data_IF_700353017611
#
_entry.id   IF_700353017611
#
_cell.length_a   1.000
_cell.length_b   1.000
_cell.length_c   1.000
_cell.angle_alpha   90.00
_cell.angle_beta   90.00
_cell.angle_gamma   90.00
#
_symmetry.space_group_name_H-M   'P 1'
#
loop_
_entity.id
_entity.type
_entity.pdbx_description
1 polymer ?
#
# COMPACT_ATOMS: atom_id res chain seq x y z
N UNK A 1 -11.80 3.34 -20.50
CA UNK A 1 -12.02 2.07 -20.20
C UNK A 1 -11.21 1.69 -18.68
N UNK A 2 -11.58 0.47 -18.34
CA UNK A 2 -10.86 -0.13 -17.47
C UNK A 2 -9.85 -0.29 -17.45
N UNK A 3 -9.05 -0.67 -18.45
CA UNK A 3 -8.00 -0.58 -18.58
C UNK A 3 -6.85 0.76 -18.41
N UNK A 4 -7.41 1.74 -19.20
CA UNK A 4 -7.22 2.82 -18.84
C UNK A 4 -6.66 3.64 -17.90
N UNK A 5 -8.11 3.34 -17.06
CA UNK A 5 -8.02 3.39 -15.33
C UNK A 5 -6.75 2.59 -14.92
N UNK A 6 -6.95 1.38 -14.73
CA UNK A 6 -5.24 0.57 -14.46
C UNK A 6 -4.10 0.91 -14.52
N UNK A 7 -3.80 1.33 -15.66
CA UNK A 7 -2.70 1.89 -16.39
C UNK A 7 -2.44 3.31 -15.57
N UNK A 8 -3.49 4.29 -15.48
CA UNK A 8 -3.37 5.84 -14.37
C UNK A 8 -2.72 4.71 -12.97
N UNK A 9 -3.83 3.97 -12.36
CA UNK A 9 -3.00 3.55 -11.00
C UNK A 9 -1.83 3.18 -10.97
N UNK A 10 -1.95 2.22 -12.24
CA UNK A 10 -0.12 1.66 -11.82
C UNK A 10 0.93 2.56 -12.48
N UNK A 11 0.58 3.40 -13.11
CA UNK A 11 1.70 4.85 -13.23
C UNK A 11 2.18 5.24 -11.98
N UNK A 12 0.81 5.89 -10.94
CA UNK A 12 0.92 6.48 -10.09
C UNK A 12 1.68 5.73 -8.77
N UNK A 13 1.42 4.47 -8.56
CA UNK A 13 1.63 3.33 -8.02
C UNK A 13 3.63 3.48 -7.91
N UNK A 14 4.07 3.05 -9.25
CA UNK A 14 5.45 3.17 -9.59
C UNK A 14 5.64 4.56 -9.56
N UNK A 15 5.49 5.91 -9.97
CA UNK A 15 6.09 7.18 -9.63
C UNK A 15 6.23 7.18 -8.36
N UNK A 16 5.39 7.29 -7.02
CA UNK A 16 5.17 7.09 -5.59
C UNK A 16 6.90 6.25 -5.30
N UNK A 17 6.83 5.00 -5.43
CA UNK A 17 7.40 3.72 -5.29
C UNK A 17 8.80 4.37 -5.64
N UNK A 18 9.24 4.69 -6.66
CA UNK A 18 10.29 5.78 -7.37
C UNK A 18 10.75 6.38 -6.34
N UNK A 19 9.63 7.25 -5.94
CA UNK A 19 10.13 8.48 -5.31
C UNK A 19 10.23 8.34 -3.57
N UNK A 20 9.88 7.80 -3.27
CA UNK A 20 10.23 6.74 -1.90
C UNK A 20 11.35 6.10 -2.21
N UNK A 21 12.02 5.97 -2.87
CA UNK A 21 13.24 4.97 -3.01
C UNK A 21 14.46 5.73 -3.08
N UNK A 22 14.15 6.95 -3.42
CA UNK A 22 15.42 7.83 -4.00
C UNK A 22 16.86 7.49 -3.70
N UNK A 23 17.11 7.46 -2.05
CA UNK A 23 18.10 7.61 -1.67
C UNK A 23 18.86 6.40 -1.67
N UNK A 24 17.75 5.04 -1.89
CA UNK A 24 18.25 3.68 -1.55
C UNK A 24 17.76 3.15 -3.23
N UNK A 25 18.02 3.77 -4.66
CA UNK A 25 17.53 3.26 -5.92
C UNK A 25 17.17 1.44 -6.08
N UNK A 26 16.18 1.48 -6.14
CA UNK A 26 15.62 0.13 -6.61
C UNK A 26 15.52 -0.10 -8.52
N UNK A 27 15.98 -1.28 -8.68
CA UNK A 27 15.56 -1.43 -10.15
C UNK A 27 14.35 -0.45 -10.40
N UNK A 28 14.57 -0.01 -11.78
CA UNK A 28 12.92 0.52 -12.46
C UNK A 28 12.72 -0.62 -13.43
N UNK A 29 11.43 -0.91 -13.02
CA UNK A 29 10.58 -1.87 -13.37
C UNK A 29 9.47 -0.89 -14.77
N UNK A 30 9.15 -1.81 -15.59
CA UNK A 30 8.23 -0.82 -16.41
C UNK A 30 6.73 -0.94 -16.10
N UNK A 31 6.24 0.02 -16.69
CA UNK A 31 4.72 0.00 -16.32
C UNK A 31 3.97 -1.30 -16.07
N UNK A 32 4.06 -1.97 -17.24
CA UNK A 32 3.78 -3.49 -17.42
C UNK A 32 3.79 -4.21 -16.69
N UNK A 33 5.11 -4.46 -16.23
CA UNK A 33 5.62 -5.13 -14.59
C UNK A 33 5.05 -4.54 -13.50
N UNK A 34 4.53 -3.47 -13.33
CA UNK A 34 4.08 -2.79 -12.35
C UNK A 34 2.34 -3.42 -12.88
N UNK A 35 1.93 -2.90 -13.68
CA UNK A 35 0.41 -3.57 -13.65
C UNK A 35 0.29 -4.83 -12.96
N UNK A 36 1.63 -5.94 -13.42
CA UNK A 36 1.18 -7.34 -13.64
C UNK A 36 1.49 -7.47 -11.73
N UNK A 37 2.54 -6.79 -11.14
CA UNK A 37 2.29 -6.90 -9.21
C UNK A 37 1.32 -6.41 -9.19
N UNK A 38 0.69 -5.59 -9.46
CA UNK A 38 -0.82 -5.07 -9.10
C UNK A 38 -1.64 -6.52 -8.84
N UNK A 39 -1.61 -7.19 -10.39
CA UNK A 39 -2.36 -8.31 -9.90
C UNK A 39 -2.06 -9.68 -9.61
N UNK A 40 -1.12 -9.79 -8.85
CA UNK A 40 -0.49 -11.02 -8.82
C UNK A 40 -1.24 -11.70 -7.76
N UNK A 41 -1.13 -13.00 -7.58
CA UNK A 41 -1.86 -13.87 -6.90
C UNK A 41 -2.11 -13.10 -5.42
N UNK A 42 -0.71 -12.73 -5.28
CA UNK A 42 -0.74 -12.26 -2.93
C UNK A 42 -1.78 -11.24 -2.81
N UNK A 43 -2.07 -10.36 -3.91
CA UNK A 43 -2.79 -9.18 -3.83
C UNK A 43 -4.32 -9.28 -3.54
N UNK A 44 -4.92 -9.05 -2.52
CA UNK A 44 -6.29 -9.29 -2.14
C UNK A 44 -6.72 -7.94 -2.45
N UNK A 45 -7.59 -7.66 -3.53
CA UNK A 45 -7.91 -6.81 -4.23
C UNK A 45 -9.61 -6.81 -3.74
N UNK A 46 -10.02 -7.43 -2.95
CA UNK A 46 -11.41 -6.90 -2.32
C UNK A 46 -10.97 -6.17 -0.47
N UNK A 47 -9.58 -6.59 -0.30
CA UNK A 47 -8.94 -5.53 0.40
C UNK A 47 -8.17 -4.49 0.52
N UNK A 48 -8.36 -4.10 -0.99
CA UNK A 48 -7.20 -2.56 -1.41
C UNK A 48 -8.60 -1.86 -1.93
N UNK A 49 -8.06 -0.58 -1.45
CA UNK A 49 -8.78 0.40 -1.87
C UNK A 49 -8.44 1.92 -2.36
N UNK A 50 -9.54 2.50 -3.17
CA UNK A 50 -8.91 3.36 -3.69
C UNK A 50 -9.82 4.75 -3.24
N UNK A 51 -9.48 6.14 -3.25
CA UNK A 51 -10.09 7.22 -3.26
C UNK A 51 -9.90 8.25 -4.36
N UNK A 52 -11.17 8.01 -5.05
CA UNK A 52 -11.18 8.83 -6.63
C UNK A 52 -12.14 10.20 -6.46
N UNK A 53 -11.83 11.15 -6.97
CA UNK A 53 -12.43 12.36 -7.01
C UNK A 53 -13.69 12.38 -7.95
N UNK A 54 -14.29 13.55 -8.22
CA UNK A 54 -15.42 13.34 -8.84
C UNK A 54 -14.68 13.21 -10.52
N UNK A 55 -13.81 14.07 -10.92
CA UNK A 55 -12.91 13.61 -12.42
C UNK A 55 -12.85 12.18 -12.27
N UNK A 56 -12.70 11.40 -11.38
CA UNK A 56 -11.86 9.93 -11.78
C UNK A 56 -10.84 10.05 -11.67
N UNK A 57 -10.01 10.99 -11.21
CA UNK A 57 -8.68 11.06 -10.70
C UNK A 57 -8.18 10.39 -9.06
N UNK A 58 -7.65 9.49 -9.18
CA UNK A 58 -6.93 8.59 -8.33
C UNK A 58 -6.44 9.51 -7.25
N UNK A 59 -6.85 9.81 -5.97
CA UNK A 59 -6.33 10.89 -5.05
C UNK A 59 -5.24 10.14 -4.00
N UNK A 60 -6.13 8.68 -3.77
CA UNK A 60 -5.17 8.07 -2.74
C UNK A 60 -5.67 6.22 -3.03
N UNK A 61 -4.59 5.59 -2.24
CA UNK A 61 -4.63 4.02 -2.53
C UNK A 61 -4.34 3.25 -1.53
N UNK A 62 -4.25 2.08 -0.82
CA UNK A 62 -3.81 1.24 -0.27
C UNK A 62 -3.69 0.00 -0.31
N UNK A 63 -2.94 -1.01 -1.21
CA UNK A 63 -2.74 -2.10 -1.33
C UNK A 63 -2.87 -3.44 -0.07
N UNK A 64 -3.46 -4.63 0.01
CA UNK A 64 -3.21 -5.48 1.03
C UNK A 64 -2.86 -6.99 0.26
N UNK A 65 -1.84 -7.11 1.04
CA UNK A 65 -1.54 -8.50 0.36
C UNK A 65 -2.01 -9.90 1.46
N UNK A 66 -1.85 -11.02 0.65
CA UNK A 66 -1.43 -12.41 1.86
C UNK A 66 -0.15 -11.90 2.95
N UNK A 67 -0.40 -12.89 3.37
CA UNK A 67 1.12 -13.33 4.43
C UNK A 67 1.10 -14.95 4.49
N UNK A 68 2.48 -14.79 4.56
CA UNK A 68 2.75 -16.35 4.97
C UNK A 68 2.31 -16.72 6.55
N UNK A 69 2.05 -15.89 7.64
CA UNK A 69 1.82 -16.01 8.99
C UNK A 69 0.17 -16.13 8.46
N UNK A 70 0.04 -17.30 9.68
CA UNK A 70 -1.70 -17.22 10.02
C UNK A 70 -2.02 -16.28 10.35
N UNK A 71 -3.56 -16.35 9.73
CA UNK A 71 -4.29 -14.89 10.18
C UNK A 71 -4.29 -13.92 9.78
N UNK A 72 -3.29 -13.36 9.27
CA UNK A 72 -2.64 -12.18 8.50
C UNK A 72 -2.33 -11.78 7.52
N UNK A 73 -3.10 -10.50 7.44
CA UNK A 73 -2.78 -9.70 5.96
C UNK A 73 -1.55 -8.65 5.95
N UNK A 74 -1.04 -8.51 4.93
CA UNK A 74 0.18 -7.55 5.20
C UNK A 74 -0.73 -5.74 4.34
N UNK A 75 -0.14 -4.78 5.09
CA UNK A 75 -0.49 -3.86 4.22
C UNK A 75 0.85 -3.45 2.71
N UNK A 76 0.47 -3.41 1.89
CA UNK A 76 1.52 -3.20 0.57
C UNK A 76 1.43 -1.35 0.16
N UNK A 77 2.00 -1.65 -1.11
CA UNK A 77 1.80 0.23 -1.50
C UNK A 77 1.05 0.77 -0.88
N UNK A 78 1.12 1.78 -0.83
CA UNK A 78 0.30 3.07 -0.57
C UNK A 78 1.13 3.90 -1.06
N UNK A 79 -0.14 5.85 -1.40
CA UNK A 79 0.22 6.77 -1.66
C UNK A 79 -1.10 7.22 -1.85
N UNK A 80 -0.50 8.91 -2.16
CA UNK A 80 -1.54 9.66 -2.49
C UNK A 80 -0.97 10.22 -3.73
N UNK A 81 -2.01 11.17 -4.34
CA UNK A 81 -1.34 11.87 -5.62
C UNK A 81 -0.80 13.05 -5.12
N UNK A 82 -1.09 13.76 -3.94
CA UNK A 82 -0.38 14.52 -3.93
C UNK A 82 -0.04 15.22 -2.17
N UNK A 83 1.18 15.54 -1.98
CA UNK A 83 1.63 14.91 -0.28
C UNK A 83 0.53 16.17 0.57
N UNK A 84 -0.13 16.63 0.04
CA UNK A 84 -1.65 17.49 0.58
C UNK A 84 -2.73 16.24 0.90
N UNK A 85 -2.68 15.31 0.44
CA UNK A 85 -3.85 14.79 0.90
C UNK A 85 -3.64 13.40 1.30
N UNK A 86 -1.95 13.43 2.42
CA UNK A 86 -1.73 12.22 2.89
C UNK A 86 -2.95 11.45 3.87
N UNK A 87 -3.22 12.50 4.53
CA UNK A 87 -4.51 11.94 5.64
C UNK A 87 -5.44 11.27 5.28
N UNK A 88 -5.62 10.90 3.72
CA UNK A 88 -6.58 10.04 3.38
C UNK A 88 -6.24 8.74 3.51
N UNK A 89 -4.98 8.23 3.54
CA UNK A 89 -4.49 7.10 3.97
C UNK A 89 -4.80 6.33 4.79
N UNK A 90 -5.29 7.16 6.17
CA UNK A 90 -5.96 6.45 7.21
C UNK A 90 -7.15 5.73 7.07
N UNK A 91 -7.88 6.70 5.93
CA UNK A 91 -9.49 6.23 6.07
C UNK A 91 -9.39 5.28 4.96
N UNK A 92 -8.07 4.83 4.08
CA UNK A 92 -8.27 3.40 3.67
C UNK A 92 -7.59 2.83 4.44
N UNK A 93 -6.82 2.68 5.13
CA UNK A 93 -6.18 1.58 6.09
C UNK A 93 -7.41 1.05 7.15
N UNK A 94 -8.31 2.46 7.89
CA UNK A 94 -8.96 1.86 9.03
C UNK A 94 -10.36 0.85 7.81
N UNK A 95 -10.61 1.21 6.38
CA UNK A 95 -11.61 0.30 5.81
C UNK A 95 -10.33 -1.00 5.46
N UNK A 96 -9.45 -0.92 5.34
CA UNK A 96 -8.55 -2.38 5.41
C UNK A 96 -8.77 -3.19 6.64
N UNK A 97 -8.47 -2.56 7.67
CA UNK A 97 -8.84 -3.38 9.07
C UNK A 97 -10.23 -3.54 9.50
N UNK A 98 -11.20 -3.17 9.09
CA UNK A 98 -12.72 -3.70 8.92
C UNK A 98 -12.79 -4.71 7.66
N UNK A 99 -11.93 -4.87 6.83
CA UNK A 99 -11.91 -6.21 6.12
C UNK A 99 -11.16 -7.36 6.43
N UNK A 100 -10.39 -6.71 6.70
CA UNK A 100 -9.49 -7.90 7.76
C UNK A 100 -10.36 -8.71 9.17
N UNK A 101 -11.16 -7.57 9.61
CA UNK A 101 -11.71 -8.24 10.63
C UNK A 101 -12.80 -8.96 10.29
N UNK A 102 -13.61 -8.68 9.17
CA UNK A 102 -14.91 -8.97 8.58
C UNK A 102 -14.89 -10.59 7.76
N UNK A 103 -13.40 -10.65 7.79
CA UNK A 103 -12.61 -12.28 7.17
C UNK A 103 -12.05 -12.82 8.02
N UNK A 104 -12.17 -12.54 8.90
CA UNK A 104 -11.49 -13.53 10.16
C UNK A 104 -9.37 -12.98 10.60
N UNK A 105 -9.08 -12.79 9.87
CA UNK A 105 -8.00 -12.12 10.09
C UNK A 105 -7.91 -11.43 11.32
N UNK A 106 -6.61 -12.47 12.23
CA UNK A 106 -6.33 -11.06 13.35
C UNK A 106 -5.73 -10.26 13.69
N UNK A 107 -4.82 -10.18 12.39
CA UNK A 107 -3.38 -9.20 12.82
C UNK A 107 -3.26 -8.41 11.14
N UNK A 108 -2.82 -7.31 11.43
CA UNK A 108 -2.37 -6.69 9.98
C UNK A 108 -1.05 -6.18 10.25
N UNK A 109 -0.27 -6.29 9.18
CA UNK A 109 1.51 -6.58 9.69
C UNK A 109 1.65 -5.59 8.15
N UNK A 110 2.86 -4.44 8.40
CA UNK A 110 3.32 -3.76 7.73
C UNK A 110 4.99 -3.53 8.04
N UNK A 111 5.63 -3.16 6.97
CA UNK A 111 6.90 -2.27 6.78
C UNK A 111 6.90 -0.96 6.67
N UNK A 112 7.45 -0.41 7.62
CA UNK A 112 6.99 1.02 8.10
C UNK A 112 8.66 1.46 7.34
N UNK A 113 9.09 2.29 6.10
CA UNK A 113 10.42 2.61 6.25
C UNK A 113 10.22 4.07 6.04
N UNK A 114 11.14 4.52 6.98
CA UNK A 114 10.86 5.73 7.75
C UNK A 114 11.20 6.90 6.49
N UNK A 115 12.02 6.36 5.31
CA UNK A 115 11.98 7.13 4.18
C UNK A 115 10.77 7.39 3.18
N UNK A 116 9.88 6.90 4.08
CA UNK A 116 8.47 6.73 3.02
C UNK A 116 7.33 7.28 3.56
N UNK A 117 7.28 8.94 3.43
CA UNK A 117 6.33 10.11 3.80
C UNK A 117 4.64 8.87 4.04
N UNK A 118 4.63 8.07 3.33
CA UNK A 118 3.80 7.67 3.36
C UNK A 118 3.18 6.42 4.28
N UNK A 119 4.22 5.72 4.54
CA UNK A 119 4.31 4.80 5.37
C UNK A 119 4.34 5.37 6.64
N UNK A 120 5.43 6.81 6.63
CA UNK A 120 4.93 7.32 8.42
C UNK A 120 3.73 7.72 8.47
N UNK A 121 2.97 7.77 7.44
CA UNK A 121 1.43 8.88 7.93
C UNK A 121 0.76 7.72 8.67
N UNK A 122 0.54 6.40 8.03
CA UNK A 122 -0.24 5.01 8.49
C UNK A 122 0.38 5.07 9.99
N UNK A 123 1.83 5.01 10.00
CA UNK A 123 2.20 4.71 11.50
C UNK A 123 1.81 5.25 12.51
N UNK A 124 1.85 6.55 11.90
CA UNK A 124 1.85 7.90 12.80
C UNK A 124 -0.12 7.76 13.35
N UNK A 125 -0.60 7.27 12.70
CA UNK A 125 -2.65 7.07 12.54
C UNK A 125 -2.40 6.03 13.31
N UNK A 126 -2.08 5.27 13.38
CA UNK A 126 -2.86 3.96 14.01
C UNK A 126 -1.46 3.32 14.85
N UNK A 127 -1.94 2.26 15.74
CA UNK A 127 -1.30 1.89 17.06
C UNK A 127 -0.53 0.94 16.58
N UNK A 128 0.70 0.52 15.97
CA UNK A 128 1.19 -0.72 15.66
C UNK A 128 2.12 -1.09 16.58
N UNK A 129 2.55 -2.28 16.65
CA UNK A 129 3.36 -2.96 17.90
C UNK A 129 4.88 -3.45 17.32
N UNK A 130 5.77 -3.00 17.83
CA UNK A 130 7.26 -3.76 16.81
C UNK A 130 6.67 -5.24 16.65
N UNK A 131 7.46 -5.77 15.34
CA UNK A 131 7.42 -7.19 15.33
C UNK A 131 8.77 -8.04 15.21
N UNK A 132 8.82 -8.79 16.67
CA UNK A 132 11.05 -9.37 16.46
C UNK A 132 11.27 -9.85 15.48
N UNK A 133 10.07 -9.61 13.61
CA UNK A 133 10.88 -10.70 12.68
C UNK A 133 12.12 -9.00 12.22
N UNK A 134 11.30 -8.00 12.68
CA UNK A 134 11.95 -7.03 12.22
C UNK A 134 13.72 -6.69 12.50
N UNK A 135 14.29 -7.39 13.38
CA UNK A 135 15.59 -7.62 14.24
C UNK A 135 15.92 -8.11 13.27
N UNK A 136 15.86 -9.21 12.79
CA UNK A 136 16.43 -10.27 12.02
C UNK A 136 17.30 -10.04 11.04
N UNK A 137 16.44 -9.28 10.22
CA UNK A 137 17.08 -9.11 8.94
C UNK A 137 17.92 -7.29 8.83
N UNK A 138 17.11 -6.66 9.78
CA UNK A 138 18.33 -5.08 9.68
C UNK A 138 19.91 -5.04 10.04
N UNK A 139 20.20 -6.28 10.14
CA UNK A 139 21.83 -6.63 10.01
C UNK A 139 22.78 -6.24 8.73
#
# INVERSE_FOLDING_TARGET
SNNSFFEKLAHLVKTNYEYTHLANPVASFSLETWQEMLLADDVLLDGSFLIIDEEHQIMAYSFLHTSEKDNTVELGWCGTHTIEDLSLLKLLVFKQAMYANKHGYSFIQGEFDSTSIYAMEILKSFLFNPCATWITYQK
#
